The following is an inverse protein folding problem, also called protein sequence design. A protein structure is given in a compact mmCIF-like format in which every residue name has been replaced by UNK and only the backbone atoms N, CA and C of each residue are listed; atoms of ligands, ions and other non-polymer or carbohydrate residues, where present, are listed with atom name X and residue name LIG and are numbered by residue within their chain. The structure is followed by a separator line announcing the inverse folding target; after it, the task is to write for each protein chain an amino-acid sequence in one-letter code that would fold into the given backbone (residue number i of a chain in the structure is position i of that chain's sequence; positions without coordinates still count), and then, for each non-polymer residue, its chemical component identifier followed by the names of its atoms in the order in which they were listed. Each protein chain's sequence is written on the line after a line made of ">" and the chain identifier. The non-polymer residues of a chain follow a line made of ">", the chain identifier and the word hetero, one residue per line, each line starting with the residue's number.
data_IF_757085922728
#
_entry.id   IF_757085922728
#
_cell.length_a   1.000
_cell.length_b   1.000
_cell.length_c   1.000
_cell.angle_alpha   90.00
_cell.angle_beta   90.00
_cell.angle_gamma   90.00
#
_symmetry.space_group_name_H-M   'P 1'
#
loop_
_entity.id
_entity.type
_entity.pdbx_description
1 polymer ?
#
# COMPACT_ATOMS: atom_id res chain seq x y z
N UNK A 1 22.53 -3.29 -0.55
CA UNK A 1 22.41 -4.81 -1.65
C UNK A 1 21.20 -4.12 -2.31
N UNK A 2 21.62 -4.30 -3.71
CA UNK A 2 20.06 -4.45 -4.51
C UNK A 2 19.10 -5.97 -4.21
N UNK A 3 18.31 -5.59 -3.82
CA UNK A 3 17.37 -7.15 -3.89
C UNK A 3 16.27 -6.83 -5.43
N UNK A 4 17.17 -8.18 -6.15
CA UNK A 4 16.70 -8.64 -7.68
C UNK A 4 14.51 -8.05 -7.44
N UNK A 5 14.13 -7.48 -7.72
CA UNK A 5 13.06 -7.50 -8.23
C UNK A 5 12.43 -8.52 -8.65
N UNK A 6 11.18 -9.19 -7.84
CA UNK A 6 10.77 -10.38 -8.71
C UNK A 6 9.63 -10.04 -9.71
N UNK A 7 9.70 -11.20 -10.65
CA UNK A 7 8.60 -10.49 -11.45
C UNK A 7 7.17 -10.43 -11.29
N UNK A 8 6.83 -11.34 -10.31
CA UNK A 8 5.64 -11.86 -9.57
C UNK A 8 5.63 -11.80 -8.00
N UNK A 9 4.24 -10.71 -7.43
CA UNK A 9 4.24 -10.13 -5.83
C UNK A 9 2.75 -11.31 -5.69
N UNK A 10 2.80 -11.14 -4.55
CA UNK A 10 1.77 -11.24 -3.49
C UNK A 10 0.66 -10.03 -3.26
N UNK A 11 -0.51 -10.32 -3.28
CA UNK A 11 -1.34 -9.44 -3.36
C UNK A 11 -2.85 -10.24 -2.70
N UNK A 12 -3.83 -9.54 -1.63
CA UNK A 12 -4.39 -9.49 -1.08
C UNK A 12 -6.09 -8.81 -1.91
N UNK A 13 -6.43 -9.60 -2.74
CA UNK A 13 -7.85 -8.93 -3.26
C UNK A 13 -8.98 -9.41 -2.61
N UNK A 14 -9.56 -8.35 -2.59
CA UNK A 14 -11.59 -8.48 -2.99
C UNK A 14 -12.16 -9.19 -3.19
N UNK A 15 -12.44 -10.59 -2.85
CA UNK A 15 -12.90 -11.67 -3.49
C UNK A 15 -14.50 -11.61 -3.79
N UNK A 16 -15.25 -11.29 -3.00
CA UNK A 16 -16.53 -11.11 -3.01
C UNK A 16 -17.21 -9.99 -1.88
N UNK A 17 -18.37 -9.04 -1.75
CA UNK A 17 -18.79 -8.37 -0.92
C UNK A 17 -18.87 -8.93 0.59
N UNK A 18 -18.37 -8.45 1.45
CA UNK A 18 -18.97 -9.55 3.20
C UNK A 18 -19.83 -8.73 3.62
N UNK A 19 -21.13 -10.54 3.61
CA UNK A 19 -22.31 -10.55 4.24
C UNK A 19 -22.54 -10.17 5.62
N UNK A 20 -22.34 -8.91 6.60
CA UNK A 20 -22.10 -8.48 7.92
C UNK A 20 -20.51 -8.25 7.94
N UNK A 21 -19.94 -9.40 9.16
CA UNK A 21 -18.70 -9.14 9.36
C UNK A 21 -17.81 -9.99 8.43
N UNK A 22 -16.14 -9.17 8.13
CA UNK A 22 -15.68 -9.71 7.53
C UNK A 22 -15.30 -11.43 7.82
N UNK A 23 -15.14 -12.21 6.81
CA UNK A 23 -14.74 -13.53 6.94
C UNK A 23 -13.06 -13.42 6.11
N UNK A 24 -12.56 -14.69 6.46
CA UNK A 24 -11.31 -14.43 5.70
C UNK A 24 -11.69 -14.83 4.19
N UNK A 25 -12.94 -15.62 3.82
CA UNK A 25 -13.38 -15.91 2.29
C UNK A 25 -13.58 -14.57 1.52
N UNK A 26 -14.21 -13.63 2.20
CA UNK A 26 -14.03 -12.26 1.08
C UNK A 26 -12.56 -11.64 0.69
N UNK A 27 -11.97 -12.32 0.99
CA UNK A 27 -10.63 -11.77 0.18
C UNK A 27 -10.24 -13.02 -0.10
N UNK A 28 -8.81 -12.99 -1.26
CA UNK A 28 -7.98 -13.89 -1.83
C UNK A 28 -6.91 -13.39 -1.48
N UNK A 29 -5.82 -14.23 -1.47
CA UNK A 29 -4.32 -14.05 -1.89
C UNK A 29 -4.25 -14.93 -3.19
N UNK A 30 -3.71 -13.79 -3.72
CA UNK A 30 -3.30 -14.10 -4.98
C UNK A 30 -2.20 -13.50 -5.77
N UNK A 31 -1.30 -14.16 -6.81
CA UNK A 31 -0.14 -13.51 -7.41
C UNK A 31 -0.90 -12.50 -8.46
N UNK A 32 0.21 -11.30 -8.13
CA UNK A 32 0.32 -10.33 -9.66
C UNK A 32 1.29 -10.20 -9.87
N UNK A 33 1.26 -9.31 -10.77
CA UNK A 33 3.05 -8.91 -11.67
C UNK A 33 3.42 -7.75 -10.72
N UNK A 34 4.55 -7.59 -10.35
CA UNK A 34 5.42 -6.35 -9.83
C UNK A 34 5.41 -5.47 -11.19
N UNK A 35 4.84 -4.50 -10.87
CA UNK A 35 4.84 -3.11 -11.70
C UNK A 35 6.31 -2.01 -11.88
N UNK A 36 6.24 -1.52 -12.97
CA UNK A 36 7.30 -0.86 -13.02
C UNK A 36 6.97 0.76 -13.32
N UNK A 37 8.00 1.24 -12.84
CA UNK A 37 7.67 3.05 -12.44
C UNK A 37 7.82 3.72 -13.81
N UNK A 38 7.02 4.31 -14.35
CA UNK A 38 7.10 5.31 -15.21
C UNK A 38 7.47 6.72 -14.90
N UNK A 39 7.71 7.59 -15.96
CA UNK A 39 8.37 8.84 -15.67
C UNK A 39 7.62 9.62 -14.63
N UNK A 40 8.58 10.39 -13.11
CA UNK A 40 7.54 10.74 -12.16
C UNK A 40 7.15 9.99 -11.26
N UNK A 41 7.40 8.19 -11.35
CA UNK A 41 6.81 7.50 -10.67
C UNK A 41 8.27 6.86 -9.39
N UNK A 42 7.75 5.94 -8.74
CA UNK A 42 8.67 4.76 -8.05
C UNK A 42 7.88 3.39 -7.43
N UNK A 43 8.64 2.75 -7.04
CA UNK A 43 8.28 1.25 -6.80
C UNK A 43 9.13 1.25 -5.57
N UNK A 44 8.14 0.59 -4.98
CA UNK A 44 8.13 0.53 -3.07
C UNK A 44 7.75 -0.46 -2.84
N UNK A 45 8.51 -1.61 -1.94
CA UNK A 45 8.43 -2.77 -1.55
C UNK A 45 7.61 -2.82 0.07
N UNK A 46 6.42 -3.01 0.33
CA UNK A 46 5.65 -3.11 1.75
C UNK A 46 6.06 -3.63 2.76
N UNK A 47 6.63 -2.51 3.47
CA UNK A 47 7.67 -3.20 5.09
C UNK A 47 6.78 -3.36 6.40
N UNK A 48 5.27 -2.51 6.14
CA UNK A 48 4.11 -2.63 7.24
C UNK A 48 2.73 -2.10 6.21
N UNK A 49 2.22 -2.61 6.86
CA UNK A 49 0.23 -2.62 6.38
C UNK A 49 -0.74 -1.63 7.60
N UNK A 50 -1.37 -0.83 7.02
CA UNK A 50 -2.33 -0.52 7.77
C UNK A 50 -3.81 -1.03 7.95
N UNK A 51 -4.07 -1.75 9.16
CA UNK A 51 -5.36 -1.97 8.92
C UNK A 51 -6.60 -1.09 9.68
N UNK A 52 -6.92 -0.59 9.05
CA UNK A 52 -8.19 0.34 9.41
C UNK A 52 -9.57 0.45 9.17
N UNK A 53 -10.02 0.49 10.25
CA UNK A 53 -11.28 0.23 10.59
C UNK A 53 -13.01 0.80 9.07
N UNK A 54 -12.35 2.30 8.63
CA UNK A 54 -12.86 2.59 7.75
C UNK A 54 -13.01 2.14 6.31
N UNK A 55 -12.09 0.60 5.87
CA UNK A 55 -11.88 0.03 5.25
C UNK A 55 -13.17 -0.76 5.64
N UNK A 56 -14.25 -0.99 5.75
CA UNK A 56 -15.13 -1.39 6.10
C UNK A 56 -16.48 -0.57 5.05
N UNK A 57 -16.04 0.53 5.48
CA UNK A 57 -16.80 1.66 4.90
C UNK A 57 -16.58 1.99 3.43
N UNK A 58 -15.03 1.94 3.09
CA UNK A 58 -14.70 1.68 1.52
C UNK A 58 -15.41 0.44 0.75
N UNK A 59 -15.39 -0.69 1.26
CA UNK A 59 -15.68 -1.65 0.76
C UNK A 59 -17.69 -2.12 0.12
N UNK A 60 -18.24 -1.35 1.62
CA UNK A 60 -19.54 -0.73 1.43
C UNK A 60 -19.63 0.55 0.72
N UNK A 61 -18.67 0.68 -0.01
CA UNK A 61 -19.54 2.22 -0.56
C UNK A 61 -20.17 3.50 0.00
N UNK A 62 -19.87 3.70 1.45
CA UNK A 62 -20.33 4.46 2.32
C UNK A 62 -19.19 5.01 2.83
N UNK A 63 -18.13 5.19 2.03
CA UNK A 63 -17.13 5.68 2.61
C UNK A 63 -16.90 7.34 1.53
N UNK A 64 -17.13 8.59 2.45
CA UNK A 64 -17.78 10.04 1.43
C UNK A 64 -16.27 10.28 0.98
N UNK A 65 -15.36 10.14 1.54
CA UNK A 65 -14.03 10.18 0.36
C UNK A 65 -12.79 9.30 -0.50
N UNK A 66 -13.59 8.16 -0.57
CA UNK A 66 -12.97 7.06 -1.25
C UNK A 66 -14.02 6.23 -1.91
N UNK A 67 -13.29 5.82 -3.52
CA UNK A 67 -14.20 5.06 -4.28
C UNK A 67 -14.58 3.69 -3.76
N UNK A 68 -15.43 2.62 -4.47
CA UNK A 68 -15.83 1.65 -3.68
C UNK A 68 -14.94 0.65 -4.23
N UNK A 69 -14.07 0.07 -3.11
CA UNK A 69 -13.52 -1.31 -4.09
C UNK A 69 -13.93 -2.39 -4.54
N UNK A 70 -14.08 -2.88 -5.72
CA UNK A 70 -14.43 -3.78 -6.43
C UNK A 70 -13.73 -5.34 -6.20
N UNK A 71 -15.14 -6.28 -6.00
CA UNK A 71 -14.20 -7.46 -6.06
C UNK A 71 -13.05 -7.82 -7.14
N UNK A 72 -11.85 -8.40 -7.32
CA UNK A 72 -10.92 -8.70 -7.91
C UNK A 72 -9.86 -7.22 -7.62
N UNK A 73 -10.05 -6.57 -6.86
CA UNK A 73 -9.11 -5.18 -6.80
C UNK A 73 -8.55 -5.46 -5.42
N UNK A 74 -6.50 -5.10 -5.93
CA UNK A 74 -6.54 -4.99 -4.48
C UNK A 74 -7.28 -4.38 -3.15
N UNK A 75 -7.09 -4.78 -2.09
CA UNK A 75 -7.72 -4.19 -0.79
C UNK A 75 -6.63 -2.89 -0.78
N UNK A 76 -7.51 -1.57 -0.16
CA UNK A 76 -7.04 -0.14 -0.30
C UNK A 76 -6.25 -0.43 1.52
N UNK A 77 -5.06 0.19 0.95
CA UNK A 77 -4.25 0.48 2.72
C UNK A 77 -3.41 1.44 2.45
N UNK A 78 -2.85 2.29 3.41
CA UNK A 78 -1.69 3.25 3.96
C UNK A 78 -0.18 1.60 4.21
N UNK A 79 -0.30 1.96 3.91
CA UNK A 79 1.74 1.28 3.83
C UNK A 79 2.94 1.99 4.22
N UNK A 80 3.95 1.22 5.23
CA UNK A 80 4.98 2.05 5.02
C UNK A 80 6.21 1.01 4.25
N UNK A 81 7.16 1.74 3.47
CA UNK A 81 7.47 0.93 2.50
C UNK A 81 8.93 1.36 1.86
N UNK A 82 9.59 0.98 1.32
CA UNK A 82 10.94 1.23 0.94
C UNK A 82 10.86 1.00 -0.55
N UNK A 83 11.69 2.19 -0.96
CA UNK A 83 11.73 2.57 -2.85
C UNK A 83 12.98 1.66 -2.81
N UNK A 84 12.31 1.08 -3.71
CA UNK A 84 13.48 0.01 -4.31
C UNK A 84 13.56 0.26 -6.13
N UNK A 85 13.00 1.03 -6.74
CA UNK A 85 12.98 1.76 -7.92
C UNK A 85 12.48 2.81 -8.57
N UNK A 86 13.06 3.77 -8.62
CA UNK A 86 12.72 5.34 -8.93
C UNK A 86 13.54 5.93 -10.01
N UNK A 87 12.24 6.79 -10.68
CA UNK A 87 12.41 7.81 -11.59
C UNK A 87 11.35 9.23 -11.14
N UNK A 88 11.19 9.07 -9.83
CA UNK A 88 10.67 10.47 -9.10
C UNK A 88 12.35 11.19 -8.88
N UNK A 89 11.95 12.66 -9.44
CA UNK A 89 13.16 13.36 -8.88
C UNK A 89 13.07 13.52 -7.29
N UNK A 90 12.17 13.24 -6.18
CA UNK A 90 12.37 13.67 -5.05
C UNK A 90 12.52 12.08 -4.24
N UNK A 91 12.37 10.96 -5.11
CA UNK A 91 12.35 10.13 -4.10
C UNK A 91 13.81 8.83 -4.71
N UNK A 92 14.77 8.76 -4.33
CA UNK A 92 15.65 7.69 -4.36
C UNK A 92 15.53 6.06 -4.00
N UNK A 93 16.02 4.57 -5.19
CA UNK A 93 15.99 3.32 -3.70
C UNK A 93 16.82 3.66 -2.62
N UNK A 94 16.08 3.20 -1.52
CA UNK A 94 16.28 2.90 -0.67
C UNK A 94 15.72 3.60 0.64
N UNK A 95 15.11 4.95 0.04
CA UNK A 95 14.46 5.70 0.94
C UNK A 95 13.22 5.19 1.52
N UNK A 96 12.81 5.57 2.78
CA UNK A 96 11.87 5.18 3.37
C UNK A 96 10.42 5.60 3.27
N UNK A 97 9.01 5.36 2.77
CA UNK A 97 7.98 6.34 2.91
C UNK A 97 6.48 5.70 3.21
N UNK A 98 5.96 6.85 3.65
CA UNK A 98 4.56 6.27 3.87
C UNK A 98 3.75 6.19 2.56
N UNK A 99 2.80 5.35 2.12
CA UNK A 99 2.21 5.25 0.67
C UNK A 99 1.50 4.45 0.54
N UNK A 100 0.13 4.77 -0.19
CA UNK A 100 -0.97 4.27 -0.43
C UNK A 100 -0.89 2.98 -1.73
N UNK A 101 0.07 1.58 -0.98
CA UNK A 101 0.10 0.70 -1.88
C UNK A 101 -1.01 -0.40 -2.01
N UNK A 102 -2.13 -0.04 -1.06
CA UNK A 102 -2.90 -1.21 -0.58
C UNK A 102 -2.36 -2.30 -0.04
N UNK A 103 -2.83 -3.83 0.18
CA UNK A 103 -2.39 -4.84 0.77
C UNK A 103 -1.42 -5.54 -0.60
N UNK A 104 -0.23 -5.56 -0.83
CA UNK A 104 0.65 -6.20 -1.80
C UNK A 104 2.13 -5.92 -0.92
N UNK A 105 2.46 -6.51 -1.83
CA UNK A 105 4.05 -6.47 -1.58
C UNK A 105 5.05 -5.17 -1.90
N UNK A 106 4.10 -4.78 -3.11
CA UNK A 106 4.60 -3.86 -4.11
C UNK A 106 4.01 -3.23 -4.77
N UNK A 107 4.21 -1.66 -4.80
CA UNK A 107 3.21 -0.37 -4.90
C UNK A 107 4.11 0.58 -5.77
N UNK A 108 3.14 1.12 -6.89
CA UNK A 108 3.80 2.23 -7.64
C UNK A 108 3.09 3.58 -6.62
N UNK A 109 4.02 4.51 -7.10
CA UNK A 109 3.49 5.90 -6.52
C UNK A 109 4.02 6.99 -6.87
N UNK A 110 3.37 8.01 -7.82
CA UNK A 110 3.31 9.05 -8.42
C UNK A 110 3.33 10.39 -8.11
N UNK A 111 3.73 10.73 -6.24
CA UNK A 111 4.04 11.86 -5.51
C UNK A 111 2.75 12.30 -5.49
N UNK A 112 1.00 11.56 -5.08
CA UNK A 112 0.33 12.31 -4.95
C UNK A 112 -0.05 12.26 -3.38
N UNK A 113 -1.13 13.11 -3.10
CA UNK A 113 -1.87 13.03 -2.04
C UNK A 113 -1.35 12.03 -1.06
N UNK A 114 -0.66 12.22 0.85
CA UNK A 114 -0.25 11.57 1.72
C UNK A 114 0.99 10.69 1.48
N UNK A 115 2.03 11.63 0.38
CA UNK A 115 3.57 10.57 0.28
C UNK A 115 4.32 11.55 1.34
N UNK A 116 4.66 11.34 2.03
CA UNK A 116 5.60 11.04 3.06
C UNK A 116 7.10 10.64 3.61
N UNK A 117 8.10 11.03 3.53
CA UNK A 117 9.29 10.91 3.43
C UNK A 117 9.61 10.19 4.98
N UNK A 118 9.86 9.13 5.09
CA UNK A 118 10.60 8.61 6.62
C UNK A 118 12.03 9.02 7.11
N UNK A 119 12.62 9.48 8.16
CA UNK A 119 13.71 9.04 8.88
C UNK A 119 13.64 8.25 9.90
N UNK A 120 14.59 7.35 9.68
CA UNK A 120 14.60 5.74 10.21
C UNK A 120 15.29 6.05 11.33
N UNK A 121 16.44 7.09 11.56
CA UNK A 121 16.97 7.78 12.57
C UNK A 121 16.02 8.57 14.03
N UNK A 122 15.15 9.42 13.00
CA UNK A 122 14.07 10.04 14.30
C UNK A 122 13.12 9.16 14.94
N UNK A 123 12.71 7.84 14.15
CA UNK A 123 11.85 6.95 15.05
C UNK A 123 11.68 5.48 14.38
N UNK A 124 11.45 4.57 14.74
CA UNK A 124 10.66 3.25 14.35
C UNK A 124 9.83 3.50 13.12
N UNK A 125 10.10 2.92 11.66
CA UNK A 125 9.36 3.14 10.53
C UNK A 125 8.27 3.05 10.71
N UNK A 126 8.21 1.67 11.46
CA UNK A 126 6.24 1.53 11.51
C UNK A 126 5.58 2.28 12.22
N UNK A 127 5.97 3.24 13.04
CA UNK A 127 5.15 4.55 13.36
C UNK A 127 5.04 5.62 12.59
N UNK A 128 4.89 5.34 11.76
CA UNK A 128 4.66 5.92 10.81
C UNK A 128 3.18 6.37 10.01
N UNK A 129 2.73 5.23 10.11
CA UNK A 129 1.05 4.46 9.93
C UNK A 129 0.48 4.43 11.63
N UNK A 130 1.22 4.97 12.41
CA UNK A 130 0.43 4.40 13.20
C UNK A 130 0.66 5.90 14.53
N UNK A 131 0.67 5.54 15.32
CA UNK A 131 1.20 7.24 16.86
C UNK A 131 1.94 8.57 15.73
N UNK A 132 2.71 8.06 15.38
CA UNK A 132 3.60 9.43 14.17
C UNK A 132 2.63 9.64 12.83
N UNK A 133 1.60 9.20 12.71
CA UNK A 133 0.83 9.39 11.37
C UNK A 133 -0.35 9.34 11.75
N UNK A 134 -1.50 8.92 10.62
CA UNK A 134 -3.40 8.76 10.62
C UNK A 134 -2.73 7.80 11.60
N UNK A 135 -3.59 7.30 12.75
CA UNK A 135 -3.99 6.24 13.56
C UNK A 135 -5.05 5.33 12.23
N UNK A 136 -5.18 4.48 12.74
CA UNK A 136 -6.25 3.02 12.21
C UNK A 136 -7.49 3.65 12.68
#
# INVERSE_FOLDING_TARGET
>A
MNQDIPETQRQVLLSRYPEGVPETSDFELAEGTVPRPDEGEFLSRTLYLSLDPYLRGVISGRHLYAERVQPGDVMPGRTVAQVVESRHPDFAPGDIAVCSNGWQEYGLSAGAIDLRKLDPDAAPVSTGIGILGMPG
#
